data_IF_400757046642
#
_entry.id   IF_400757046642
#
_cell.length_a   1.000
_cell.length_b   1.000
_cell.length_c   1.000
_cell.angle_alpha   90.00
_cell.angle_beta   90.00
_cell.angle_gamma   90.00
#
_symmetry.space_group_name_H-M   'P 1'
#
loop_
_entity.id
_entity.type
_entity.pdbx_description
1 polymer ?
#
# COMPACT_ATOMS: atom_id res chain seq x y z
N UNK A 1 -63.71 25.77 39.70
CA UNK A 1 -62.85 24.31 39.32
C UNK A 1 -62.20 24.60 38.31
N UNK A 2 -61.29 25.19 38.39
CA UNK A 2 -59.59 23.77 38.70
C UNK A 2 -59.18 23.22 37.27
N UNK A 3 -58.53 23.54 36.79
CA UNK A 3 -57.38 22.78 35.70
C UNK A 3 -57.78 21.55 35.29
N UNK A 4 -56.69 20.47 34.19
CA UNK A 4 -56.13 20.20 34.05
C UNK A 4 -55.35 19.83 32.82
N UNK A 5 -54.05 19.70 32.39
CA UNK A 5 -53.66 19.33 30.89
C UNK A 5 -53.21 20.03 29.97
N UNK A 6 -51.52 20.64 30.69
CA UNK A 6 -50.93 21.25 29.48
C UNK A 6 -49.83 19.64 29.95
N UNK A 7 -48.90 19.38 28.94
CA UNK A 7 -48.12 17.92 28.92
C UNK A 7 -47.89 17.06 27.98
N UNK A 8 -47.06 17.06 27.42
CA UNK A 8 -46.46 15.29 26.69
C UNK A 8 -46.12 15.83 25.24
N UNK A 9 -45.32 16.64 24.46
CA UNK A 9 -44.31 16.22 23.85
C UNK A 9 -42.66 16.51 24.28
N UNK A 10 -41.94 15.76 24.40
CA UNK A 10 -40.56 16.21 25.17
C UNK A 10 -39.87 14.71 26.10
N UNK A 11 -40.00 13.75 25.19
CA UNK A 11 -38.95 12.47 25.90
C UNK A 11 -38.70 11.12 24.83
N UNK A 12 -38.65 11.73 23.55
CA UNK A 12 -37.98 10.97 22.34
C UNK A 12 -36.76 11.33 21.89
N UNK A 13 -36.34 12.33 21.77
CA UNK A 13 -35.61 12.77 21.06
C UNK A 13 -33.81 12.71 21.88
N UNK A 14 -34.58 12.19 23.17
CA UNK A 14 -32.63 12.28 24.03
C UNK A 14 -32.29 10.70 24.24
N UNK A 15 -33.17 9.80 24.14
CA UNK A 15 -32.89 8.58 24.40
C UNK A 15 -32.11 8.06 22.61
N UNK A 16 -32.37 8.50 21.56
CA UNK A 16 -32.25 7.92 20.49
C UNK A 16 -30.34 8.85 19.99
N UNK A 17 -30.10 10.01 20.74
CA UNK A 17 -29.38 10.35 20.79
C UNK A 17 -27.65 9.98 21.63
N UNK A 18 -28.30 9.43 23.05
CA UNK A 18 -27.64 8.35 23.42
C UNK A 18 -27.52 7.15 23.17
N UNK A 19 -28.19 6.48 23.08
CA UNK A 19 -27.47 5.25 21.65
C UNK A 19 -27.05 5.71 20.82
N UNK A 20 -27.06 6.44 19.83
CA UNK A 20 -26.43 6.71 18.66
C UNK A 20 -24.58 6.95 19.33
N UNK A 21 -24.75 7.80 20.47
CA UNK A 21 -23.56 8.25 20.73
C UNK A 21 -22.34 6.77 21.22
N UNK A 22 -23.35 5.85 21.94
CA UNK A 22 -22.48 4.78 22.63
C UNK A 22 -22.26 3.64 21.48
N UNK A 23 -22.79 3.41 20.39
CA UNK A 23 -22.49 2.64 19.16
C UNK A 23 -21.28 3.32 18.88
N UNK A 24 -21.38 4.03 18.42
CA UNK A 24 -19.88 5.11 17.54
C UNK A 24 -18.83 5.31 18.48
N UNK A 25 -18.95 5.14 19.98
CA UNK A 25 -17.71 5.06 20.56
C UNK A 25 -17.07 3.47 20.51
N UNK A 26 -18.35 2.98 20.49
CA UNK A 26 -18.03 1.02 21.08
C UNK A 26 -17.15 1.04 19.78
N UNK A 27 -17.49 1.41 18.43
CA UNK A 27 -16.99 1.17 16.86
C UNK A 27 -15.88 1.89 16.80
N UNK A 28 -15.48 2.71 17.91
CA UNK A 28 -13.90 3.87 17.13
C UNK A 28 -12.90 2.77 18.50
N UNK A 29 -13.67 2.19 19.58
CA UNK A 29 -12.73 1.58 20.20
C UNK A 29 -12.46 0.47 20.10
N UNK A 30 -13.17 -0.97 19.02
CA UNK A 30 -13.17 -1.50 18.37
C UNK A 30 -12.35 -1.53 17.26
N UNK A 31 -12.40 -0.36 15.97
CA UNK A 31 -11.43 -0.39 15.12
C UNK A 31 -10.24 0.37 15.80
N UNK A 32 -9.66 1.27 16.98
CA UNK A 32 -8.41 1.47 17.52
C UNK A 32 -7.99 0.25 18.06
N UNK A 33 -8.54 -0.36 19.28
CA UNK A 33 -8.01 -2.12 18.82
C UNK A 33 -7.83 -2.91 17.98
N UNK A 34 -8.36 -2.78 16.85
CA UNK A 34 -8.21 -3.94 15.79
C UNK A 34 -6.84 -3.27 15.39
N UNK A 35 -6.24 -1.30 14.68
CA UNK A 35 -5.56 -1.48 14.48
C UNK A 35 -4.22 -2.05 15.03
N UNK A 36 -4.49 -1.64 16.82
CA UNK A 36 -3.18 -1.97 17.20
C UNK A 36 -3.18 -3.41 17.19
N UNK A 37 -3.91 -4.48 16.91
CA UNK A 37 -3.36 -5.80 16.92
C UNK A 37 -3.20 -5.80 14.80
N UNK A 38 -3.47 -5.33 14.86
CA UNK A 38 -2.48 -5.23 12.89
C UNK A 38 -1.30 -5.27 13.37
N UNK A 39 -0.97 -3.83 13.54
CA UNK A 39 0.76 -2.81 14.03
C UNK A 39 1.45 -3.94 14.79
N UNK A 40 0.47 -5.07 16.36
CA UNK A 40 1.20 -5.58 16.44
C UNK A 40 1.59 -7.18 15.65
N UNK A 41 1.13 -6.81 14.60
CA UNK A 41 1.36 -8.50 13.57
C UNK A 41 2.93 -7.41 12.90
N UNK A 42 2.72 -6.79 12.02
CA UNK A 42 3.53 -6.01 11.06
C UNK A 42 4.89 -5.87 11.97
N UNK A 43 4.80 -5.62 13.25
CA UNK A 43 6.01 -5.31 14.07
C UNK A 43 6.90 -6.62 14.82
N UNK A 44 6.37 -8.01 14.57
CA UNK A 44 6.83 -9.01 14.25
C UNK A 44 7.75 -9.80 13.28
N UNK A 45 7.72 -8.74 12.04
CA UNK A 45 8.49 -8.87 10.80
C UNK A 45 9.82 -7.81 11.09
N UNK A 46 10.79 -8.25 10.92
CA UNK A 46 12.30 -7.56 10.69
C UNK A 46 12.39 -7.63 9.31
N UNK A 47 12.95 -6.41 8.33
CA UNK A 47 12.90 -6.38 7.23
C UNK A 47 14.96 -6.03 6.63
N UNK A 48 15.25 -7.35 5.96
CA UNK A 48 16.92 -6.46 6.02
C UNK A 48 16.91 -6.36 4.47
N UNK A 49 17.27 -4.39 4.31
CA UNK A 49 17.49 -4.16 2.75
C UNK A 49 18.75 -4.49 2.05
N UNK A 50 19.09 -4.25 0.75
CA UNK A 50 19.70 -4.09 0.34
C UNK A 50 21.15 -5.99 0.67
N UNK A 51 20.11 -6.81 0.54
CA UNK A 51 20.56 -7.48 1.27
C UNK A 51 22.13 -8.57 0.22
N UNK A 52 23.17 -8.48 1.37
CA UNK A 52 24.41 -8.66 0.77
C UNK A 52 25.77 -9.06 1.53
N UNK A 53 26.72 -8.86 1.71
CA UNK A 53 27.83 -9.14 2.65
C UNK A 53 27.60 -8.66 3.72
N UNK A 54 26.97 -7.37 3.95
CA UNK A 54 26.41 -7.11 5.27
C UNK A 54 24.83 -6.33 5.38
N UNK A 55 23.76 -7.06 5.47
CA UNK A 55 22.30 -6.69 5.50
C UNK A 55 22.39 -5.11 6.22
N UNK A 56 21.07 -4.22 6.19
CA UNK A 56 21.05 -2.97 6.55
C UNK A 56 19.54 -3.03 6.86
N UNK A 57 19.34 -3.22 8.52
CA UNK A 57 17.87 -2.93 8.92
C UNK A 57 16.88 -1.78 8.44
N UNK A 58 16.33 -2.46 7.66
CA UNK A 58 14.89 -1.42 7.34
C UNK A 58 14.01 -1.58 8.52
N UNK A 59 13.74 -0.04 8.59
CA UNK A 59 12.87 0.42 9.64
C UNK A 59 11.23 0.67 9.29
N UNK A 60 10.68 -0.38 10.06
CA UNK A 60 9.12 -0.22 9.97
C UNK A 60 8.32 1.53 10.32
N UNK A 61 7.83 1.90 9.24
CA UNK A 61 6.59 3.32 9.66
C UNK A 61 5.90 3.12 10.99
N UNK A 62 5.56 3.85 11.56
CA UNK A 62 5.07 4.10 12.86
C UNK A 62 3.14 4.17 12.65
N UNK A 63 2.94 4.38 11.72
CA UNK A 63 1.71 3.89 10.96
C UNK A 63 1.22 3.45 9.57
N UNK A 64 0.23 2.79 9.58
CA UNK A 64 -0.20 2.35 8.05
C UNK A 64 0.05 3.54 7.03
N UNK A 65 0.10 3.05 5.95
CA UNK A 65 0.06 3.97 4.81
C UNK A 65 -1.05 3.78 4.38
N UNK A 66 -1.93 2.79 4.44
CA UNK A 66 -3.48 2.60 4.18
C UNK A 66 -4.00 1.77 5.04
N UNK A 67 -5.60 2.10 4.94
CA UNK A 67 -6.39 1.52 5.93
C UNK A 67 -7.51 1.18 4.96
N UNK A 68 -7.93 -0.30 4.35
CA UNK A 68 -8.76 -0.22 3.61
C UNK A 68 -9.86 -1.57 4.17
N UNK A 69 -10.83 -2.01 3.30
CA UNK A 69 -11.27 -3.34 3.27
C UNK A 69 -11.95 -3.82 1.86
N UNK A 70 -12.01 -5.04 1.64
CA UNK A 70 -12.26 -5.84 0.33
C UNK A 70 -13.35 -6.60 0.17
N UNK A 71 -14.51 -6.04 0.10
CA UNK A 71 -15.86 -7.01 0.03
C UNK A 71 -15.62 -7.90 -1.35
N UNK A 72 -14.88 -7.83 -1.83
CA UNK A 72 -15.17 -8.87 -2.93
C UNK A 72 -14.13 -10.11 -2.58
N UNK A 73 -13.53 -9.72 -1.61
CA UNK A 73 -12.91 -10.89 -0.96
C UNK A 73 -13.42 -11.15 0.12
N UNK A 74 -14.19 -10.74 1.24
CA UNK A 74 -14.82 -10.88 2.19
C UNK A 74 -13.54 -10.28 3.28
N UNK A 75 -12.83 -9.18 2.89
CA UNK A 75 -11.91 -9.16 3.93
C UNK A 75 -12.98 -7.68 4.23
N UNK A 76 -12.80 -7.80 5.97
CA UNK A 76 -13.18 -6.61 6.51
C UNK A 76 -12.39 -5.58 7.31
N UNK A 77 -11.09 -5.62 7.52
CA UNK A 77 -9.93 -4.65 8.07
C UNK A 77 -8.54 -4.93 7.16
N UNK A 78 -8.09 -4.11 6.79
CA UNK A 78 -6.61 -4.60 6.06
C UNK A 78 -6.02 -3.40 6.31
N UNK A 79 -4.52 -3.42 6.78
CA UNK A 79 -3.47 -2.03 6.87
C UNK A 79 -2.17 -2.18 5.96
N UNK A 80 -1.60 -1.50 5.69
CA UNK A 80 -0.91 -1.46 4.33
C UNK A 80 0.53 -0.38 5.43
N UNK A 81 1.60 -1.55 5.74
CA UNK A 81 3.10 -1.40 6.12
C UNK A 81 3.90 -1.46 5.59
N UNK A 82 4.55 -0.10 5.79
CA UNK A 82 6.17 0.38 4.77
C UNK A 82 7.00 0.02 5.87
N UNK A 83 8.49 -0.77 5.42
CA UNK A 83 9.57 -0.91 5.89
C UNK A 83 10.92 -0.10 4.65
N UNK A 84 11.23 1.21 5.78
CA UNK A 84 12.41 1.97 4.57
C UNK A 84 13.82 1.85 5.16
N UNK A 85 14.85 1.78 3.97
CA UNK A 85 16.28 1.84 4.79
C UNK A 85 16.39 3.46 4.07
N UNK A 86 16.92 4.09 4.87
CA UNK A 86 16.32 6.07 5.46
C UNK A 86 14.78 6.16 4.94
N UNK A 87 14.70 6.87 3.90
CA UNK A 87 13.48 7.14 3.66
C UNK A 87 13.25 6.25 2.15
N UNK A 88 14.27 5.25 1.41
CA UNK A 88 13.84 4.65 0.37
C UNK A 88 12.74 2.85 0.64
N UNK A 89 11.73 3.03 -0.14
CA UNK A 89 10.79 1.92 0.53
C UNK A 89 11.52 0.99 0.14
N UNK A 90 11.94 0.13 0.96
CA UNK A 90 12.55 -1.71 1.23
C UNK A 90 11.45 -2.49 0.96
N UNK A 91 9.69 -2.56 1.72
CA UNK A 91 9.13 -3.87 1.57
C UNK A 91 8.21 -3.12 1.57
N UNK A 92 6.84 -3.54 1.38
CA UNK A 92 5.87 -3.78 1.60
C UNK A 92 4.64 -4.61 2.22
N UNK A 93 3.80 -4.57 3.15
CA UNK A 93 2.77 -5.50 3.67
C UNK A 93 1.60 -5.07 4.15
N UNK A 94 0.73 -6.02 3.60
CA UNK A 94 -0.53 -6.22 3.76
C UNK A 94 -0.87 -6.74 4.90
N UNK A 95 -1.45 -6.58 5.85
CA UNK A 95 -1.93 -7.16 7.29
C UNK A 95 -3.53 -7.13 7.16
N UNK A 96 -4.11 -8.43 6.88
CA UNK A 96 -5.96 -8.56 6.26
C UNK A 96 -6.32 -9.56 7.87
N UNK A 97 -7.38 -8.89 8.09
CA UNK A 97 -8.48 -10.07 8.96
C UNK A 97 -9.75 -10.55 7.98
N UNK A 98 -9.58 -11.87 8.54
CA UNK A 98 -11.08 -12.24 7.60
C UNK A 98 -11.55 -12.92 8.54
N UNK A 99 -12.58 -12.54 9.47
CA UNK A 99 -13.22 -12.98 10.38
C UNK A 99 -14.20 -14.15 10.24
N UNK A 100 -14.68 -14.57 9.09
CA UNK A 100 -15.34 -15.41 8.63
C UNK A 100 -15.29 -16.23 7.50
N UNK A 101 -14.00 -17.09 7.39
CA UNK A 101 -13.21 -17.52 6.80
C UNK A 101 -13.82 -19.21 7.05
N UNK A 102 -13.99 -19.81 6.09
CA UNK A 102 -14.46 -21.41 6.52
C UNK A 102 -14.20 -22.08 7.14
N UNK A 103 -12.77 -22.10 8.18
CA UNK A 103 -12.21 -22.74 9.44
C UNK A 103 -11.99 -21.44 10.50
N UNK A 104 -12.98 -20.55 10.66
CA UNK A 104 -13.08 -19.54 11.25
C UNK A 104 -12.32 -18.26 11.09
N UNK A 105 -11.85 -17.22 11.92
CA UNK A 105 -11.61 -16.02 11.85
C UNK A 105 -9.61 -16.28 11.87
N UNK A 106 -9.05 -15.94 10.45
CA UNK A 106 -7.88 -15.64 10.42
C UNK A 106 -7.26 -14.54 9.60
N UNK A 107 -6.02 -14.62 10.35
CA UNK A 107 -4.79 -13.42 9.76
C UNK A 107 -4.00 -13.56 8.11
N UNK A 108 -3.84 -13.13 7.35
CA UNK A 108 -3.46 -13.01 6.11
C UNK A 108 -2.68 -12.11 6.30
N UNK A 109 -1.04 -12.20 5.84
CA UNK A 109 -0.19 -11.04 5.52
C UNK A 109 0.26 -11.43 4.20
N UNK A 110 0.86 -10.46 3.09
CA UNK A 110 1.61 -10.55 1.78
C UNK A 110 2.69 -9.88 2.59
N UNK A 111 3.81 -10.00 1.94
CA UNK A 111 4.65 -9.04 1.33
C UNK A 111 5.59 -8.97 0.59
N UNK A 112 5.91 -7.79 -0.26
CA UNK A 112 6.73 -7.59 -1.27
C UNK A 112 7.80 -6.81 -1.13
N UNK A 113 8.88 -7.43 -2.16
CA UNK A 113 10.19 -6.22 -1.76
C UNK A 113 9.92 -4.79 -2.79
N UNK A 114 10.19 -3.91 -2.71
CA UNK A 114 10.51 -2.74 -3.28
C UNK A 114 11.71 -2.17 -3.82
N UNK A 115 12.05 -2.47 -3.52
CA UNK A 115 13.82 -2.41 -3.34
C UNK A 115 14.42 -2.81 -4.90
N UNK A 116 15.37 -1.80 -5.08
CA UNK A 116 16.28 -2.53 -6.55
C UNK A 116 17.28 -3.87 -6.09
N UNK A 117 17.50 -4.03 -4.78
CA UNK A 117 17.93 -4.98 -4.24
C UNK A 117 17.40 -6.08 -3.62
N UNK A 118 17.80 -7.30 -3.52
CA UNK A 118 17.00 -8.50 -2.61
C UNK A 118 17.02 -8.04 -1.21
N UNK A 119 15.92 -8.39 -0.38
CA UNK A 119 15.59 -8.06 0.68
C UNK A 119 15.56 -9.64 1.63
N UNK A 120 15.69 -9.47 2.82
CA UNK A 120 15.67 -10.54 4.10
C UNK A 120 14.71 -10.16 4.59
N UNK A 121 13.50 -11.08 4.70
CA UNK A 121 12.88 -11.11 6.34
C UNK A 121 12.50 -12.13 7.04
N UNK A 122 12.52 -11.55 8.53
CA UNK A 122 12.40 -12.53 9.76
C UNK A 122 11.06 -12.21 10.33
N UNK A 123 10.68 -13.23 10.61
CA UNK A 123 9.53 -13.35 11.88
C UNK A 123 10.05 -14.26 13.10
N UNK A 124 9.60 -13.32 14.33
CA UNK A 124 9.79 -13.91 15.15
C UNK A 124 10.85 -15.21 15.54
N UNK A 125 11.62 -14.69 15.12
CA UNK A 125 13.03 -15.66 14.79
C UNK A 125 13.23 -17.27 14.21
N UNK A 126 11.84 -17.46 14.32
CA UNK A 126 11.68 -19.00 13.68
C UNK A 126 10.92 -19.66 12.39
N UNK A 127 10.90 -17.92 11.14
CA UNK A 127 10.88 -18.47 10.06
C UNK A 127 11.43 -16.69 9.87
N UNK A 128 12.26 -17.28 8.32
CA UNK A 128 12.79 -16.43 7.29
C UNK A 128 12.96 -16.55 5.80
N UNK A 129 12.39 -15.69 5.50
CA UNK A 129 12.67 -15.56 3.93
C UNK A 129 13.27 -14.57 3.16
N UNK A 130 13.76 -14.95 1.94
CA UNK A 130 14.62 -13.82 1.38
C UNK A 130 14.13 -13.67 -0.30
N UNK A 131 14.11 -12.63 -0.89
CA UNK A 131 13.68 -12.74 -2.16
C UNK A 131 14.81 -13.02 -2.58
N UNK A 132 14.30 -13.75 -3.89
CA UNK A 132 15.73 -14.79 -4.58
C UNK A 132 15.50 -14.03 -5.74
N UNK A 133 15.52 -12.08 -6.40
CA UNK A 133 15.50 -11.17 -7.37
C UNK A 133 15.38 -9.77 -6.87
N UNK A 134 15.13 -8.79 -7.06
CA UNK A 134 15.11 -7.26 -6.59
C UNK A 134 13.60 -7.36 -6.48
N UNK A 135 13.10 -6.46 -5.95
CA UNK A 135 11.18 -6.52 -6.01
C UNK A 135 11.12 -5.73 -7.16
N UNK A 136 11.66 -4.59 -7.49
CA UNK A 136 11.48 -3.64 -8.76
C UNK A 136 12.39 -3.44 -9.36
N UNK A 137 12.24 -3.56 -10.94
CA UNK A 137 12.86 -3.49 -11.68
C UNK A 137 12.87 -1.46 -12.47
N UNK A 138 13.86 -1.00 -12.51
CA UNK A 138 13.89 0.31 -12.66
C UNK A 138 13.94 0.40 -14.40
N UNK A 139 13.09 1.09 -15.00
CA UNK A 139 13.12 1.51 -16.99
C UNK A 139 12.94 3.25 -16.57
N UNK A 140 13.51 4.13 -17.68
CA UNK A 140 13.15 4.92 -17.90
C UNK A 140 11.38 5.07 -18.55
N UNK A 141 11.04 6.22 -17.91
CA UNK A 141 9.80 6.92 -18.43
C UNK A 141 10.09 7.01 -20.16
N UNK A 142 9.41 6.86 -20.64
CA UNK A 142 9.40 7.39 -22.18
C UNK A 142 9.29 8.64 -22.39
N UNK A 143 9.52 9.44 -23.20
CA UNK A 143 9.39 10.75 -23.63
C UNK A 143 10.39 11.84 -22.99
N UNK A 144 9.82 13.03 -23.51
CA UNK A 144 11.26 13.81 -23.19
C UNK A 144 10.63 14.86 -21.49
N UNK A 145 9.73 14.11 -20.81
CA UNK A 145 9.93 14.78 -19.86
C UNK A 145 10.75 14.72 -18.71
N UNK A 146 11.91 16.03 -18.63
CA UNK A 146 12.61 15.75 -17.76
C UNK A 146 12.62 16.69 -16.04
N UNK A 147 12.74 16.07 -14.70
CA UNK A 147 12.19 16.36 -13.88
C UNK A 147 12.75 17.77 -13.47
N UNK A 148 11.96 18.29 -12.84
CA UNK A 148 11.72 19.90 -12.81
C UNK A 148 12.64 20.02 -11.22
N UNK A 149 13.20 20.97 -11.04
CA UNK A 149 14.49 21.18 -9.69
C UNK A 149 13.29 21.71 -9.09
N UNK A 150 11.84 21.81 -9.15
CA UNK A 150 11.25 22.58 -7.90
C UNK A 150 10.68 21.41 -7.63
N UNK A 151 10.23 20.77 -6.33
CA UNK A 151 9.91 19.91 -5.66
C UNK A 151 8.63 20.01 -6.19
N UNK A 152 7.98 20.98 -5.86
CA UNK A 152 6.30 20.68 -5.86
C UNK A 152 5.72 20.48 -7.28
N UNK A 153 6.25 21.26 -8.27
CA UNK A 153 6.48 20.99 -10.31
C UNK A 153 6.31 18.92 -10.17
N UNK A 154 7.88 18.36 -9.22
CA UNK A 154 8.16 16.98 -9.71
C UNK A 154 7.09 16.57 -9.49
N UNK A 155 5.63 16.70 -8.30
CA UNK A 155 4.70 16.06 -7.51
C UNK A 155 3.56 16.02 -8.62
N UNK A 156 3.60 17.44 -9.55
CA UNK A 156 2.92 17.48 -10.73
C UNK A 156 2.98 16.39 -11.72
N UNK A 157 4.26 16.85 -11.81
CA UNK A 157 5.00 15.85 -13.17
C UNK A 157 4.94 14.01 -12.51
N UNK A 158 5.39 13.62 -11.53
CA UNK A 158 5.15 12.15 -10.97
C UNK A 158 2.83 11.98 -11.58
N UNK A 159 2.32 12.75 -10.58
CA UNK A 159 1.14 12.49 -11.43
C UNK A 159 0.51 12.06 -12.56
N UNK A 160 0.98 13.67 -13.63
CA UNK A 160 0.88 13.16 -14.85
C UNK A 160 1.12 11.89 -15.73
N UNK A 161 2.60 11.57 -15.72
CA UNK A 161 3.35 10.06 -15.49
C UNK A 161 2.80 8.63 -15.00
N UNK A 162 2.44 9.02 -13.95
CA UNK A 162 0.94 8.27 -13.48
C UNK A 162 -0.38 8.22 -13.90
N UNK A 163 -0.60 8.87 -14.62
CA UNK A 163 -1.88 8.99 -15.31
C UNK A 163 -1.80 8.71 -16.97
N UNK A 164 -0.33 8.36 -17.16
CA UNK A 164 -0.51 7.12 -18.39
C UNK A 164 -0.60 5.99 -18.60
N UNK A 165 -0.31 5.27 -17.15
CA UNK A 165 -0.32 3.83 -16.42
C UNK A 165 -1.67 3.40 -16.23
N UNK A 166 -1.71 2.02 -16.99
CA UNK A 166 -2.88 1.51 -16.59
C UNK A 166 -2.54 0.02 -15.80
N UNK A 167 -3.49 -0.66 -15.10
CA UNK A 167 -3.15 -2.25 -14.78
C UNK A 167 -4.17 -2.99 -14.34
N UNK A 168 -4.51 -4.17 -14.61
CA UNK A 168 -5.55 -5.09 -14.30
C UNK A 168 -5.15 -6.49 -13.77
N UNK A 169 -6.12 -7.03 -13.14
CA UNK A 169 -5.87 -8.42 -12.72
C UNK A 169 -6.46 -9.33 -14.06
N UNK A 170 -5.96 -10.37 -14.11
CA UNK A 170 -6.40 -11.30 -14.88
C UNK A 170 -7.99 -11.94 -13.91
N UNK A 171 -9.26 -12.64 -14.69
CA UNK A 171 -9.92 -13.01 -13.74
C UNK A 171 -10.57 -14.27 -14.94
N UNK A 172 -10.91 -15.12 -14.44
CA UNK A 172 -11.12 -16.57 -15.07
C UNK A 172 -10.05 -16.86 -16.35
N UNK A 173 -10.57 -17.48 -17.20
CA UNK A 173 -9.92 -17.72 -18.38
C UNK A 173 -9.36 -16.88 -19.40
N UNK A 174 -10.75 -15.77 -19.86
CA UNK A 174 -10.80 -14.78 -20.78
C UNK A 174 -10.96 -13.35 -19.65
N UNK A 175 -11.15 -13.61 -19.07
CA UNK A 175 -12.23 -12.13 -18.45
C UNK A 175 -10.53 -11.21 -17.06
N UNK A 176 -10.98 -10.18 -17.40
CA UNK A 176 -9.81 -9.05 -16.83
C UNK A 176 -11.41 -8.17 -15.51
N UNK A 177 -9.86 -7.75 -14.83
CA UNK A 177 -10.63 -6.54 -13.57
C UNK A 177 -9.78 -5.02 -14.05
N UNK A 178 -10.14 -4.37 -14.33
CA UNK A 178 -9.76 -3.06 -14.51
C UNK A 178 -9.09 -2.96 -13.01
N UNK A 179 -7.92 -2.26 -12.90
CA UNK A 179 -7.55 -1.51 -11.57
C UNK A 179 -7.52 -0.24 -11.60
N UNK A 180 -8.59 0.17 -10.39
CA UNK A 180 -8.48 1.82 -10.15
C UNK A 180 -7.40 2.62 -9.69
N UNK A 181 -6.73 3.33 -10.70
CA UNK A 181 -5.68 4.08 -9.88
C UNK A 181 -5.58 4.65 -8.89
N UNK A 182 -5.20 5.00 -7.92
CA UNK A 182 -5.16 5.93 -6.67
C UNK A 182 -4.97 7.08 -6.58
N UNK A 183 -5.58 8.60 -6.52
CA UNK A 183 -4.95 9.82 -7.25
C UNK A 183 -3.86 10.27 -6.18
N UNK A 184 -3.53 9.47 -5.08
CA UNK A 184 -2.86 9.99 -4.12
C UNK A 184 -1.53 9.43 -3.78
N UNK A 185 -0.17 9.25 -3.93
CA UNK A 185 0.83 8.71 -3.46
C UNK A 185 0.60 7.92 -2.02
N UNK A 186 0.92 6.63 -2.12
CA UNK A 186 0.59 5.65 -0.83
C UNK A 186 2.06 6.53 -0.09
N UNK A 187 2.97 6.65 -0.38
CA UNK A 187 4.61 7.10 -0.05
C UNK A 187 4.91 8.37 -0.86
N UNK A 188 5.92 9.04 -0.15
CA UNK A 188 6.84 9.94 -0.94
C UNK A 188 7.52 10.10 -0.70
N UNK A 189 8.97 9.95 -1.37
CA UNK A 189 10.34 9.88 -0.45
C UNK A 189 11.50 10.49 -1.44
N UNK A 190 12.88 10.89 -0.68
CA UNK A 190 13.47 11.05 -1.64
C UNK A 190 15.38 10.60 -0.98
N UNK A 191 15.97 11.07 -1.13
CA UNK A 191 17.16 10.25 -0.60
C UNK A 191 18.38 11.17 -1.52
N UNK A 192 18.97 11.84 -1.53
CA UNK A 192 20.19 12.30 -2.36
C UNK A 192 21.67 11.63 -1.89
N UNK A 193 21.74 10.89 -0.78
CA UNK A 193 22.92 9.42 -0.93
C UNK A 193 22.65 8.65 -2.38
N UNK A 194 21.78 8.45 -2.28
CA UNK A 194 21.47 7.69 -4.03
C UNK A 194 20.93 8.04 -5.20
N UNK A 195 20.77 9.54 -4.93
CA UNK A 195 20.28 10.24 -6.12
C UNK A 195 18.86 10.45 -6.20
N UNK A 196 17.84 9.87 -5.57
CA UNK A 196 16.65 9.54 -5.91
C UNK A 196 16.34 11.49 -4.88
N UNK A 197 15.86 12.42 -5.81
CA UNK A 197 15.29 13.44 -5.62
C UNK A 197 14.39 14.02 -5.16
N UNK A 198 13.29 12.66 -6.02
CA UNK A 198 12.07 12.26 -5.82
C UNK A 198 11.73 10.76 -5.94
N UNK A 199 10.64 10.74 -5.14
CA UNK A 199 10.12 9.29 -5.44
C UNK A 199 8.89 9.20 -4.94
N UNK A 200 7.67 8.44 -5.65
CA UNK A 200 6.89 8.22 -4.82
C UNK A 200 6.07 6.93 -5.65
N UNK A 201 5.66 6.38 -4.46
CA UNK A 201 4.87 4.72 -4.73
C UNK A 201 3.30 4.80 -4.75
N UNK A 202 2.62 4.54 -6.21
CA UNK A 202 1.35 4.70 -6.38
C UNK A 202 0.75 3.25 -6.66
N UNK A 203 -0.55 3.21 -6.42
CA UNK A 203 -1.26 1.82 -6.23
C UNK A 203 -2.45 1.88 -7.26
N UNK A 204 -2.51 0.71 -7.99
CA UNK A 204 -3.80 0.79 -8.93
C UNK A 204 -4.71 -0.49 -7.66
N UNK A 205 -5.45 -0.48 -7.66
CA UNK A 205 -6.96 -0.92 -6.59
C UNK A 205 -7.82 -1.96 -7.15
N UNK A 206 -8.06 -2.82 -6.70
CA UNK A 206 -9.63 -3.06 -6.57
C UNK A 206 -9.99 -2.09 -5.72
N UNK A 207 -11.44 -1.89 -5.75
CA UNK A 207 -11.85 -0.54 -5.04
C UNK A 207 -11.01 0.24 -4.14
N UNK A 208 -10.20 -0.04 -2.60
CA UNK A 208 -9.39 0.42 -1.94
C UNK A 208 -8.27 -0.72 -1.73
N UNK A 209 -8.49 -2.08 -2.21
CA UNK A 209 -7.67 -2.59 -1.71
C UNK A 209 -5.93 -2.73 -3.11
N UNK A 210 -4.61 -2.24 -3.00
CA UNK A 210 -3.53 -2.56 -3.46
C UNK A 210 -3.25 -3.69 -4.34
N UNK A 211 -3.28 -3.78 -5.75
CA UNK A 211 -3.23 -5.26 -6.63
C UNK A 211 -2.34 -4.87 -7.19
N UNK A 212 -1.43 -4.01 -7.61
CA UNK A 212 0.08 -3.62 -8.20
C UNK A 212 0.44 -2.15 -7.69
N UNK A 213 1.40 -2.29 -7.86
CA UNK A 213 2.27 -1.34 -7.24
C UNK A 213 2.96 -0.60 -8.24
N UNK A 214 2.62 0.79 -8.70
CA UNK A 214 3.90 1.99 -9.26
C UNK A 214 5.06 2.45 -8.65
N UNK A 215 6.27 2.39 -8.48
CA UNK A 215 7.15 3.44 -8.19
C UNK A 215 7.07 4.34 -9.39
N UNK A 216 8.07 5.33 -8.91
CA UNK A 216 7.84 6.34 -10.01
C UNK A 216 9.24 7.40 -9.46
N UNK A 217 10.45 7.33 -9.65
CA UNK A 217 11.25 8.23 -9.02
C UNK A 217 12.14 9.11 -10.32
N UNK A 218 12.12 10.30 -9.77
CA UNK A 218 13.21 11.29 -10.56
C UNK A 218 14.36 10.96 -9.71
N UNK A 219 15.51 10.36 -10.74
CA UNK A 219 17.06 9.78 -10.66
C UNK A 219 17.62 10.84 -10.60
N UNK A 220 18.25 11.04 -10.47
CA UNK A 220 20.11 12.06 -10.19
C UNK A 220 20.88 11.15 -10.81
N UNK A 221 21.51 11.62 -11.79
CA UNK A 221 23.22 10.60 -11.87
C UNK A 221 23.57 11.55 -11.25
N UNK A 222 25.30 10.78 -10.75
CA UNK A 222 26.27 11.17 -9.73
C UNK A 222 26.83 12.29 -10.78
N UNK A 223 27.34 11.54 -12.18
CA UNK A 223 28.70 12.18 -12.85
C UNK A 223 27.66 12.99 -13.91
N UNK A 224 26.96 13.13 -14.23
CA UNK A 224 26.41 14.02 -15.11
C UNK A 224 25.56 15.22 -14.39
N UNK A 225 25.07 15.13 -13.14
CA UNK A 225 24.04 15.81 -12.64
C UNK A 225 22.67 15.86 -13.44
N UNK A 226 22.31 15.21 -14.63
CA UNK A 226 20.99 15.12 -15.38
C UNK A 226 20.10 14.10 -14.02
N UNK A 227 18.94 14.83 -14.19
CA UNK A 227 17.81 13.82 -13.94
C UNK A 227 16.73 13.36 -14.88
N UNK A 228 16.40 11.73 -14.30
CA UNK A 228 15.57 11.50 -15.32
C UNK A 228 14.63 10.61 -14.61
N UNK A 229 13.43 10.67 -15.12
CA UNK A 229 12.25 10.06 -14.53
C UNK A 229 12.38 8.62 -14.74
N UNK A 230 12.38 7.38 -13.72
CA UNK A 230 12.20 6.05 -13.95
C UNK A 230 11.00 5.66 -12.96
N UNK A 231 10.41 4.45 -13.51
CA UNK A 231 9.32 3.87 -13.04
C UNK A 231 10.10 2.15 -12.79
N UNK A 232 8.66 1.51 -11.80
CA UNK A 232 9.07 -0.14 -12.11
C UNK A 232 7.55 -0.33 -11.06
N UNK A 233 7.24 -1.81 -11.59
CA UNK A 233 6.17 -2.48 -10.66
C UNK A 233 6.91 -3.63 -9.45
N UNK A 234 5.79 -3.59 -8.68
CA UNK A 234 5.52 -4.63 -7.94
C UNK A 234 3.84 -5.41 -7.81
N UNK A 235 4.25 -6.54 -7.40
CA UNK A 235 2.54 -7.23 -7.44
C UNK A 235 2.43 -7.36 -5.60
N UNK A 236 1.04 -6.65 -5.54
CA UNK A 236 0.79 -6.98 -4.43
C UNK A 236 -0.78 -7.77 -4.46
N UNK A 237 -0.78 -8.96 -4.73
CA UNK A 237 -1.87 -9.73 -5.06
C UNK A 237 -0.99 -11.38 -5.24
N UNK A 238 -2.16 -12.23 -5.04
CA UNK A 238 -1.47 -13.33 -5.62
C UNK A 238 -2.09 -13.44 -6.72
N UNK A 239 -3.25 -12.87 -7.41
CA UNK A 239 -3.90 -12.73 -9.00
C UNK A 239 -2.55 -12.34 -10.21
N UNK A 240 -2.60 -13.10 -10.99
CA UNK A 240 -1.96 -12.63 -12.26
C UNK A 240 -2.47 -11.28 -12.74
N UNK A 241 -1.28 -10.18 -12.63
CA UNK A 241 -1.78 -8.78 -12.79
C UNK A 241 -0.59 -8.80 -14.40
N UNK A 242 -1.16 -7.12 -14.65
CA UNK A 242 -0.65 -6.64 -15.83
C UNK A 242 -0.36 -5.23 -15.93
N UNK A 243 0.09 -4.48 -16.34
CA UNK A 243 0.54 -2.83 -16.18
C UNK A 243 0.63 -2.53 -17.71
N UNK A 244 0.21 -1.34 -18.36
CA UNK A 244 0.45 -1.27 -19.62
C UNK A 244 1.02 0.58 -19.27
N UNK A 245 1.59 1.09 -20.42
CA UNK A 245 1.85 2.57 -20.04
C UNK A 245 1.27 2.77 -21.63
N UNK A 246 0.75 3.61 -22.33
CA UNK A 246 -0.64 4.45 -23.28
C UNK A 246 -0.83 3.34 -24.29
N UNK A 247 -1.32 2.39 -23.65
CA UNK A 247 -2.43 0.86 -23.96
C UNK A 247 -1.09 0.37 -24.48
N UNK A 248 0.34 0.15 -24.42
CA UNK A 248 1.45 -0.91 -24.09
C UNK A 248 1.58 -1.84 -23.22
N UNK A 249 1.21 -2.59 -23.12
CA UNK A 249 2.17 -3.63 -22.05
C UNK A 249 3.60 -3.46 -22.04
N UNK A 250 3.87 -2.74 -20.66
CA UNK A 250 5.13 -3.02 -19.88
C UNK A 250 5.73 -3.43 -19.33
N UNK A 251 5.23 -4.51 -18.59
CA UNK A 251 5.35 -5.32 -17.49
C UNK A 251 3.77 -6.21 -17.41
N UNK A 252 4.09 -7.56 -16.19
CA UNK A 252 2.91 -8.59 -16.31
C UNK A 252 3.82 -9.43 -14.80
N UNK A 253 3.14 -9.83 -13.97
CA UNK A 253 3.39 -10.78 -13.17
C UNK A 253 2.83 -12.03 -12.97
N UNK A 254 3.00 -12.97 -13.41
CA UNK A 254 1.99 -14.30 -13.00
C UNK A 254 1.72 -14.32 -11.53
N UNK A 255 0.32 -15.12 -11.44
CA UNK A 255 0.26 -15.69 -10.17
C UNK A 255 1.11 -15.98 -9.29
N UNK A 256 1.24 -15.30 -8.44
CA UNK A 256 2.13 -15.72 -7.58
C UNK A 256 1.87 -16.57 -6.16
N UNK A 257 2.67 -17.91 -6.29
CA UNK A 257 2.89 -18.58 -5.15
C UNK A 257 2.67 -17.74 -4.10
N UNK A 258 1.84 -17.74 -2.92
CA UNK A 258 1.57 -16.80 -2.00
C UNK A 258 2.69 -16.76 -1.07
N UNK A 259 3.61 -15.81 -0.91
CA UNK A 259 4.83 -16.39 0.44
C UNK A 259 4.08 -16.81 1.78
N UNK A 260 4.38 -17.87 1.66
CA UNK A 260 3.83 -18.92 2.85
C UNK A 260 4.22 -18.31 4.52
#
# INVERSE_FOLDING_TARGET
MKNLLRGGIGLFLAAMVGVALSDEKADEAYRAAQLQRMKSIAEKFEVEAALGAKPVAAKLMSNPLLKYNDSTRRNHESTLWLWTERELPSALMAVEFYPNSPRGPRWLFEIVSLSNSKIGVIRGGDWKWQAKQPGVIRKPVPGDLTPSEKPALRLSQARQIRQRFAAHEKEGTDGRLELRALSTPLYRYADEETGVIDGAVFAFANGTNPEVLLLLEAQRDAATKQAIWTYGFAQMTGAEVYASLDDQEVWSQKEADPPA
#
